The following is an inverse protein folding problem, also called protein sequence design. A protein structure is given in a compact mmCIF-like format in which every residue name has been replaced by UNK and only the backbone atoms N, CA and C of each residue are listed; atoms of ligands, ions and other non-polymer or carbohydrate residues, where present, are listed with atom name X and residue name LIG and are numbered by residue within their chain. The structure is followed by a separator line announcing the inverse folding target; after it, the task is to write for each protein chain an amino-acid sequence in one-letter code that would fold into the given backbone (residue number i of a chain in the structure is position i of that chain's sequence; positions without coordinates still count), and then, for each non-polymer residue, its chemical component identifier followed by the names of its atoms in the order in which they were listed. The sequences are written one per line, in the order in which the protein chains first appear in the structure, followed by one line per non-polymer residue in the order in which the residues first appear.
data_IF_981909906176
#
_entry.id   IF_981909906176
#
_cell.length_a   1.000
_cell.length_b   1.000
_cell.length_c   1.000
_cell.angle_alpha   90.00
_cell.angle_beta   90.00
_cell.angle_gamma   90.00
#
_symmetry.space_group_name_H-M   'P 1'
#
loop_
_entity.id
_entity.type
_entity.pdbx_description
1 polymer ?
#
# COMPACT_ATOMS: atom_id res chain seq x y z
N UNK A 1 -9.08 -3.12 -6.04
CA UNK A 1 -8.72 -2.20 -5.98
C UNK A 1 -8.96 -1.62 -7.91
N UNK A 2 -9.68 -0.19 -8.09
CA UNK A 2 -9.34 0.66 -9.44
C UNK A 2 -9.23 1.94 -9.31
N UNK A 3 -7.75 1.93 -9.96
CA UNK A 3 -6.76 3.47 -9.86
C UNK A 3 -6.77 3.62 -11.09
N UNK A 4 -7.67 5.58 -11.09
CA UNK A 4 -7.93 6.15 -12.47
C UNK A 4 -6.70 7.01 -12.48
N UNK A 5 -5.31 6.85 -12.98
CA UNK A 5 -4.66 7.60 -13.24
C UNK A 5 -4.98 8.74 -14.45
N UNK A 6 -5.86 10.01 -14.67
CA UNK A 6 -5.86 10.60 -15.48
C UNK A 6 -4.66 11.07 -16.12
N UNK A 7 -4.34 11.46 -17.29
CA UNK A 7 -3.00 12.10 -18.05
C UNK A 7 -1.93 11.78 -18.35
N UNK A 8 -2.02 10.38 -17.75
CA UNK A 8 -0.50 9.26 -18.31
C UNK A 8 -1.01 8.48 -19.67
N UNK A 9 -0.42 7.87 -20.85
CA UNK A 9 -0.73 7.38 -21.09
C UNK A 9 -0.01 5.81 -21.06
N UNK A 10 0.55 5.70 -20.10
CA UNK A 10 1.12 4.75 -20.01
C UNK A 10 -0.10 3.59 -18.72
N UNK A 11 -1.13 4.34 -18.07
CA UNK A 11 -2.16 3.82 -17.16
C UNK A 11 -3.11 3.33 -17.70
N UNK A 12 -3.16 3.75 -18.85
CA UNK A 12 -4.11 2.48 -20.14
C UNK A 12 -3.44 1.05 -19.94
N UNK A 13 -2.53 0.95 -20.32
CA UNK A 13 -1.94 -0.60 -20.56
C UNK A 13 -1.33 -1.27 -19.24
N UNK A 14 -1.25 -0.30 -18.10
CA UNK A 14 -1.36 -0.42 -17.06
C UNK A 14 -2.83 -1.15 -16.23
N UNK A 15 -3.57 -0.73 -16.37
CA UNK A 15 -5.41 -0.83 -16.25
C UNK A 15 -5.50 -2.12 -16.96
N UNK A 16 -5.33 -2.59 -18.46
CA UNK A 16 -5.29 -3.64 -18.98
C UNK A 16 -4.51 -5.31 -18.37
N UNK A 17 -3.08 -4.41 -18.10
CA UNK A 17 -2.49 -5.85 -17.62
C UNK A 17 -3.39 -6.43 -16.54
N UNK A 18 -3.50 -4.99 -15.52
CA UNK A 18 -4.09 -5.50 -14.11
C UNK A 18 -5.38 -6.34 -14.58
N UNK A 19 -6.30 -6.20 -15.33
CA UNK A 19 -7.63 -6.52 -15.41
C UNK A 19 -7.12 -8.10 -16.50
N UNK A 20 -6.17 -8.00 -17.10
CA UNK A 20 -6.44 -9.10 -17.14
C UNK A 20 -5.77 -10.81 -16.21
N UNK A 21 -5.06 -9.81 -15.33
CA UNK A 21 -4.62 -10.47 -13.96
C UNK A 21 -5.77 -10.99 -13.57
N UNK A 22 -6.94 -10.37 -13.55
CA UNK A 22 -7.83 -10.42 -12.65
C UNK A 22 -8.87 -11.42 -12.96
N UNK A 23 -8.91 -11.41 -14.46
CA UNK A 23 -9.42 -12.26 -15.38
C UNK A 23 -8.70 -13.83 -15.41
N UNK A 24 -8.12 -14.02 -15.02
CA UNK A 24 -7.00 -15.02 -15.12
C UNK A 24 -6.80 -15.41 -16.52
N UNK A 25 -6.51 -14.27 -17.22
CA UNK A 25 -5.79 -14.38 -18.81
C UNK A 25 -4.31 -15.06 -18.56
N UNK A 26 -3.64 -14.61 -17.61
CA UNK A 26 -1.99 -14.59 -17.52
C UNK A 26 -2.01 -16.13 -17.20
N UNK A 27 -1.33 -17.08 -18.05
CA UNK A 27 -1.46 -18.76 -17.49
C UNK A 27 -0.38 -18.75 -16.36
N UNK A 28 -0.56 -19.35 -15.55
CA UNK A 28 0.79 -19.44 -13.91
C UNK A 28 1.02 -20.52 -14.71
N UNK A 29 2.40 -20.71 -14.61
CA UNK A 29 3.97 -22.13 -14.09
C UNK A 29 2.65 -23.27 -13.87
N UNK A 30 2.71 -24.48 -14.99
CA UNK A 30 2.55 -25.75 -14.06
C UNK A 30 3.13 -26.25 -13.25
N UNK A 31 4.42 -25.81 -12.37
CA UNK A 31 4.97 -26.39 -11.66
C UNK A 31 4.93 -25.55 -10.27
N UNK A 32 4.86 -24.07 -10.21
CA UNK A 32 5.13 -23.50 -9.18
C UNK A 32 3.65 -22.92 -8.96
N UNK A 33 2.94 -22.74 -9.73
CA UNK A 33 1.80 -22.16 -9.41
C UNK A 33 1.51 -20.71 -9.76
N UNK A 34 2.90 -20.16 -9.95
CA UNK A 34 3.24 -18.90 -10.07
C UNK A 34 2.85 -17.85 -11.57
N UNK A 35 2.20 -16.80 -11.42
CA UNK A 35 2.15 -16.02 -12.80
C UNK A 35 3.10 -15.43 -12.62
N UNK A 36 3.40 -15.05 -14.23
CA UNK A 36 4.86 -14.51 -14.56
C UNK A 36 4.44 -12.72 -14.90
N UNK A 37 5.01 -12.28 -14.15
CA UNK A 37 4.63 -10.78 -14.66
C UNK A 37 5.64 -9.77 -15.46
N UNK A 38 5.38 -9.38 -16.65
CA UNK A 38 6.10 -8.83 -17.11
C UNK A 38 6.89 -7.57 -16.37
N UNK A 39 8.26 -7.25 -17.27
CA UNK A 39 8.99 -6.21 -16.47
C UNK A 39 8.52 -4.63 -16.65
N UNK A 40 7.79 -4.11 -17.64
CA UNK A 40 7.12 -3.07 -17.60
C UNK A 40 6.06 -2.72 -16.80
N UNK A 41 5.79 -4.03 -15.65
CA UNK A 41 4.22 -3.56 -15.40
C UNK A 41 4.43 -3.16 -13.87
N UNK A 42 5.44 -3.10 -13.12
CA UNK A 42 5.99 -2.87 -11.73
C UNK A 42 7.36 -2.62 -11.78
N UNK A 43 7.62 -1.48 -10.62
CA UNK A 43 9.31 -1.37 -10.11
C UNK A 43 8.97 -2.08 -8.73
N UNK A 44 10.17 -3.11 -9.28
CA UNK A 44 10.85 -4.57 -8.01
C UNK A 44 11.91 -3.15 -7.52
N UNK A 45 11.07 -3.46 -6.02
CA UNK A 45 12.07 -2.74 -5.20
C UNK A 45 12.86 -3.67 -3.88
N UNK A 46 14.40 -4.06 -3.80
CA UNK A 46 15.10 -4.24 -3.24
C UNK A 46 14.46 -4.83 -1.61
N UNK A 47 13.76 -4.11 -0.81
CA UNK A 47 13.59 -3.50 0.15
C UNK A 47 12.35 -3.08 0.98
N UNK A 48 11.98 -3.49 1.38
CA UNK A 48 10.97 -2.26 2.26
C UNK A 48 11.51 -0.74 2.80
N UNK A 49 12.17 -0.69 2.83
CA UNK A 49 13.12 0.55 2.88
C UNK A 49 13.36 1.38 1.47
N UNK A 50 13.05 0.72 0.88
CA UNK A 50 13.15 1.60 -0.08
C UNK A 50 12.05 1.87 -0.71
N UNK A 51 11.14 0.61 -0.76
CA UNK A 51 9.80 1.15 -1.13
C UNK A 51 9.09 1.94 0.09
N UNK A 52 9.04 2.20 1.47
CA UNK A 52 9.05 3.60 2.20
C UNK A 52 9.71 5.18 1.65
N UNK A 53 11.04 4.94 1.05
CA UNK A 53 11.55 6.14 0.43
C UNK A 53 10.69 6.75 -0.77
N UNK A 54 10.29 5.59 -1.78
CA UNK A 54 10.11 6.25 -3.12
C UNK A 54 8.77 6.35 -2.83
N UNK A 55 7.45 6.17 -1.83
CA UNK A 55 6.23 6.49 -1.55
C UNK A 55 6.19 7.51 -0.93
N UNK A 56 6.88 7.50 0.20
CA UNK A 56 7.00 8.36 1.59
C UNK A 56 8.51 9.41 1.60
N UNK A 57 8.98 10.14 0.74
CA UNK A 57 10.68 10.75 0.72
C UNK A 57 10.24 11.90 1.63
N UNK A 58 11.36 11.93 2.38
CA UNK A 58 11.64 13.47 3.13
C UNK A 58 10.20 13.03 4.45
N UNK A 59 9.32 11.99 4.63
CA UNK A 59 8.33 11.99 5.27
C UNK A 59 8.73 12.85 6.62
N UNK A 60 9.88 12.93 7.21
CA UNK A 60 10.29 14.10 8.38
C UNK A 60 9.75 15.43 7.96
N UNK A 61 9.73 15.92 7.08
CA UNK A 61 9.55 17.15 6.48
C UNK A 61 8.25 17.41 6.42
N UNK A 62 7.17 16.36 5.18
CA UNK A 62 5.80 16.38 5.32
C UNK A 62 5.20 15.93 6.25
N UNK A 63 5.46 15.11 7.59
CA UNK A 63 4.58 14.66 8.29
C UNK A 63 3.16 15.78 8.74
N UNK A 64 3.70 16.56 8.76
CA UNK A 64 1.78 17.97 8.99
C UNK A 64 1.70 18.47 7.60
N UNK A 65 1.84 18.05 6.62
CA UNK A 65 1.29 18.19 5.42
C UNK A 65 0.06 17.13 4.77
N UNK A 66 -1.20 17.51 5.17
CA UNK A 66 -2.35 16.56 5.15
C UNK A 66 -2.78 16.26 3.68
N UNK A 67 -2.09 17.13 2.70
CA UNK A 67 -2.95 17.25 0.91
C UNK A 67 -1.65 16.51 0.78
N UNK A 68 -0.19 16.18 1.05
CA UNK A 68 0.54 15.55 0.62
C UNK A 68 0.35 13.93 1.16
N UNK A 69 0.36 13.49 2.25
CA UNK A 69 0.26 12.53 3.12
C UNK A 69 -0.85 11.84 1.95
N UNK A 70 -2.43 11.86 1.74
CA UNK A 70 -3.79 12.25 1.58
C UNK A 70 -3.62 11.48 0.12
N UNK A 71 -2.30 11.35 -0.60
CA UNK A 71 -1.77 10.96 -2.06
C UNK A 71 -0.74 9.71 -1.80
N UNK A 72 -0.76 9.49 -1.32
CA UNK A 72 0.31 8.09 -1.03
C UNK A 72 -0.58 7.37 -0.19
N UNK A 73 -0.44 5.92 -0.29
CA UNK A 73 -0.32 4.52 0.22
C UNK A 73 0.21 3.37 -0.31
N UNK A 74 0.92 3.01 1.08
CA UNK A 74 1.38 0.97 1.16
C UNK A 74 0.43 0.32 1.06
N UNK A 75 0.43 -0.45 0.29
CA UNK A 75 -0.78 -1.71 0.35
C UNK A 75 0.37 -2.65 0.59
N UNK A 76 -0.44 -3.63 1.62
CA UNK A 76 0.31 -5.21 1.57
C UNK A 76 -1.00 -6.24 1.47
N UNK A 77 -1.40 -7.16 1.36
CA UNK A 77 -1.95 -8.38 1.11
C UNK A 77 -2.77 -8.76 2.63
N UNK A 78 -1.74 -8.66 4.02
CA UNK A 78 -1.47 -9.02 5.45
C UNK A 78 -1.73 -7.82 6.24
N UNK A 79 -2.32 -7.74 7.55
CA UNK A 79 -2.58 -7.35 8.26
C UNK A 79 -1.59 -6.75 8.92
N UNK A 80 -0.90 -7.97 9.35
CA UNK A 80 0.76 -8.38 9.83
C UNK A 80 1.67 -7.34 9.02
N UNK A 81 1.41 -7.15 7.86
CA UNK A 81 2.83 -6.49 7.09
C UNK A 81 2.38 -4.97 7.31
N UNK A 82 1.06 -4.43 7.31
CA UNK A 82 0.50 -3.16 7.06
C UNK A 82 1.01 -2.69 8.45
N UNK A 83 0.86 -3.35 9.77
CA UNK A 83 1.13 -3.06 10.74
C UNK A 83 2.72 -2.74 11.19
N UNK A 84 3.74 -3.58 10.59
CA UNK A 84 4.84 -3.44 10.59
C UNK A 84 5.37 -2.64 10.04
N UNK A 85 4.58 -2.67 8.61
CA UNK A 85 5.60 -0.78 7.49
C UNK A 85 4.84 0.37 8.41
N UNK A 86 3.45 0.65 8.87
CA UNK A 86 2.90 1.54 9.45
C UNK A 86 3.76 2.04 11.12
N UNK A 87 3.81 0.96 11.68
CA UNK A 87 5.11 1.39 12.54
C UNK A 87 6.43 1.84 12.54
N UNK A 88 7.08 1.37 11.22
CA UNK A 88 8.12 1.90 10.71
C UNK A 88 8.20 3.43 10.11
N UNK A 89 7.33 3.67 9.55
CA UNK A 89 6.88 4.56 8.89
C UNK A 89 6.50 5.92 10.27
N UNK A 90 6.12 5.51 11.48
CA UNK A 90 5.38 6.43 12.50
C UNK A 90 6.71 6.77 13.11
N UNK A 91 7.26 6.09 13.49
CA UNK A 91 9.02 6.20 14.27
C UNK A 91 9.84 6.74 13.72
N UNK A 92 9.24 7.58 12.20
CA UNK A 92 10.02 8.27 11.10
C UNK A 92 9.50 9.63 11.57
N UNK A 93 8.65 10.03 12.39
CA UNK A 93 7.95 11.14 12.67
C UNK A 93 8.16 11.48 13.93
N UNK A 94 8.68 13.61 13.80
CA UNK A 94 9.44 13.92 14.55
C UNK A 94 8.68 14.23 15.87
N UNK A 95 8.87 14.23 17.39
CA UNK A 95 8.21 14.43 18.25
C UNK A 95 7.92 12.84 19.21
N UNK A 96 6.90 13.21 20.07
CA UNK A 96 6.73 11.81 21.39
C UNK A 96 5.70 11.08 20.65
N UNK A 97 5.41 9.63 20.60
CA UNK A 97 4.77 8.40 20.42
C UNK A 97 2.78 9.07 21.47
N UNK A 98 1.98 9.30 21.19
CA UNK A 98 0.85 9.44 21.98
C UNK A 98 0.32 8.09 21.44
N UNK A 99 -0.08 7.58 22.70
CA UNK A 99 -1.13 6.32 22.62
C UNK A 99 -2.72 6.35 22.74
N UNK A 100 -3.41 6.20 22.64
CA UNK A 100 -5.13 6.70 22.65
C UNK A 100 -5.56 5.31 22.70
N UNK A 101 -6.07 4.90 24.08
CA UNK A 101 -7.18 3.82 24.71
C UNK A 101 -8.49 3.45 24.02
N UNK A 102 -8.40 2.19 23.17
CA UNK A 102 -9.77 2.34 22.88
C UNK A 102 -10.61 1.77 24.13
N UNK A 103 -11.83 2.37 23.59
CA UNK A 103 -13.20 1.77 24.50
C UNK A 103 -14.00 1.44 23.72
N UNK A 104 -14.20 0.13 24.63
CA UNK A 104 -15.44 -0.87 23.88
C UNK A 104 -16.23 -1.51 24.91
N UNK A 105 -17.27 -0.99 24.78
CA UNK A 105 -18.64 -1.22 25.55
C UNK A 105 -19.44 -1.49 25.33
N UNK A 106 -20.04 -3.42 25.35
CA UNK A 106 -20.94 -3.87 25.63
C UNK A 106 -22.15 -2.49 26.12
N UNK A 107 -23.23 -2.68 24.79
CA UNK A 107 -24.30 -2.01 26.08
C UNK A 107 -25.14 -3.25 26.64
N UNK A 108 -25.24 -3.00 27.54
CA UNK A 108 -26.28 -4.02 28.69
C UNK A 108 -27.53 -3.50 28.09
N UNK A 109 -29.00 -4.62 27.31
CA UNK A 109 -29.85 -4.21 26.99
C UNK A 109 -30.75 -4.52 28.48
N UNK A 110 -30.69 -3.72 28.71
CA UNK A 110 -31.52 -3.31 30.06
C UNK A 110 -33.20 -3.76 29.71
N UNK A 111 -33.83 -4.76 30.01
CA UNK A 111 -35.06 -4.85 29.93
C UNK A 111 -36.32 -4.35 30.83
#
# INVERSE_FOLDING_TARGET
MRVHLQGDVSAGRFAEQLLAIGNGKIPADPVSGLINISDNFCNIVESVEELKSKVFPNIQTHYKDHKWLCKRAILAPKNVNVNAINLQIQQQFPGEAISYKSIDTVKDIDM
#
